data_IF_543246240979
#
_entry.id   IF_543246240979
#
_cell.length_a   1.000
_cell.length_b   1.000
_cell.length_c   1.000
_cell.angle_alpha   90.00
_cell.angle_beta   90.00
_cell.angle_gamma   90.00
#
_symmetry.space_group_name_H-M   'P 1'
#
loop_
_entity.id
_entity.type
_entity.pdbx_description
1 polymer ?
#
# COMPACT_ATOMS: atom_id res chain seq x y z
N UNK A 1 12.95 30.85 -28.85
CA UNK A 1 11.70 30.24 -28.84
C UNK A 1 11.44 28.38 -28.20
N UNK A 2 11.20 28.40 -27.66
CA UNK A 2 10.86 26.85 -26.74
C UNK A 2 9.85 26.25 -26.97
N UNK A 3 10.33 25.55 -28.14
CA UNK A 3 8.97 24.64 -28.37
C UNK A 3 8.32 23.65 -27.59
N UNK A 4 7.18 24.23 -27.17
CA UNK A 4 6.45 23.09 -26.03
C UNK A 4 7.22 21.66 -26.16
N UNK A 5 7.96 20.83 -25.26
CA UNK A 5 8.17 19.46 -25.72
C UNK A 5 7.30 18.52 -26.23
N UNK A 6 7.47 17.49 -26.95
CA UNK A 6 6.53 16.70 -27.46
C UNK A 6 6.71 15.41 -26.20
N UNK A 7 4.99 15.37 -26.12
CA UNK A 7 5.00 14.24 -24.91
C UNK A 7 4.54 13.14 -25.71
N UNK A 8 5.30 12.14 -26.23
CA UNK A 8 4.75 10.75 -26.39
C UNK A 8 3.73 10.45 -25.28
N UNK A 9 2.76 9.98 -25.72
CA UNK A 9 1.84 9.00 -25.04
C UNK A 9 1.19 7.88 -25.40
N UNK A 10 1.33 7.21 -24.46
CA UNK A 10 0.49 5.54 -24.61
C UNK A 10 -0.56 5.40 -23.66
N UNK A 11 -1.53 4.93 -24.17
CA UNK A 11 -2.83 4.54 -23.04
C UNK A 11 -2.92 2.89 -23.21
N UNK A 12 -2.68 1.90 -22.16
CA UNK A 12 -2.77 0.80 -22.48
C UNK A 12 -4.16 0.55 -21.62
N UNK A 13 -5.32 -0.24 -22.18
CA UNK A 13 -6.41 -0.83 -20.84
C UNK A 13 -5.88 -1.69 -20.53
N UNK A 14 -6.36 -1.55 -18.88
CA UNK A 14 -5.67 -2.69 -17.88
C UNK A 14 -7.29 -3.20 -16.94
N UNK A 15 -7.46 -4.74 -17.46
CA UNK A 15 -8.59 -4.83 -16.51
C UNK A 15 -9.80 -3.92 -16.53
N UNK A 16 -10.74 -2.88 -15.76
CA UNK A 16 -11.31 -2.27 -15.79
C UNK A 16 -11.21 -1.00 -15.57
N UNK A 17 -9.80 -0.49 -15.95
CA UNK A 17 -9.00 0.75 -16.01
C UNK A 17 -7.91 1.09 -17.06
N UNK A 18 -7.90 2.24 -17.36
CA UNK A 18 -6.90 2.92 -18.50
C UNK A 18 -5.74 3.41 -17.74
N UNK A 19 -3.87 2.91 -18.14
CA UNK A 19 -3.30 3.74 -17.73
C UNK A 19 -2.54 4.49 -18.67
N UNK A 20 -2.11 5.32 -18.55
CA UNK A 20 -1.34 6.68 -19.54
C UNK A 20 0.16 6.54 -19.12
N UNK A 21 0.65 6.28 -19.69
CA UNK A 21 2.61 6.67 -19.94
C UNK A 21 2.68 8.07 -20.49
N UNK A 22 3.76 8.41 -20.14
CA UNK A 22 3.51 9.75 -21.01
C UNK A 22 5.17 9.92 -20.55
N UNK A 23 5.93 10.01 -22.12
CA UNK A 23 7.55 10.59 -21.77
C UNK A 23 7.52 11.59 -22.45
N UNK A 24 8.96 12.99 -22.15
CA UNK A 24 9.02 14.17 -22.74
C UNK A 24 10.39 14.03 -23.29
N UNK A 25 10.45 14.61 -23.93
CA UNK A 25 11.72 15.03 -24.73
C UNK A 25 12.87 15.02 -24.12
N UNK A 26 12.56 15.45 -22.74
CA UNK A 26 13.88 15.53 -21.86
C UNK A 26 14.18 14.37 -20.63
N UNK A 27 13.48 13.49 -21.62
CA UNK A 27 13.78 11.73 -20.77
C UNK A 27 12.81 11.77 -19.18
N UNK A 28 11.79 12.75 -19.14
CA UNK A 28 11.13 12.38 -18.08
C UNK A 28 9.73 11.98 -18.20
N UNK A 29 9.77 11.00 -17.77
CA UNK A 29 8.20 10.17 -17.67
C UNK A 29 7.47 9.94 -16.44
N UNK A 30 6.11 9.95 -16.69
CA UNK A 30 4.80 10.00 -15.96
C UNK A 30 4.09 9.03 -16.10
N UNK A 31 3.65 7.84 -15.23
CA UNK A 31 2.39 7.27 -15.25
C UNK A 31 1.10 7.22 -14.53
N UNK A 32 0.01 7.63 -15.05
CA UNK A 32 -1.32 7.91 -14.53
C UNK A 32 -1.78 6.87 -14.75
N UNK A 33 -3.19 6.48 -13.90
CA UNK A 33 -3.98 5.40 -13.99
C UNK A 33 -5.33 6.43 -14.06
N UNK A 34 -6.76 5.57 -14.35
CA UNK A 34 -7.55 6.12 -14.33
C UNK A 34 -9.03 4.62 -14.53
N UNK A 35 -9.88 5.31 -13.35
CA UNK A 35 -10.96 3.64 -13.18
C UNK A 35 -11.88 3.85 -14.47
N UNK A 36 -12.12 2.97 -15.07
CA UNK A 36 -13.49 2.80 -15.88
C UNK A 36 -14.69 4.08 -15.18
N UNK A 37 -14.68 4.76 -16.30
CA UNK A 37 -15.97 5.60 -16.26
C UNK A 37 -15.46 6.75 -15.19
N UNK A 38 -14.47 6.49 -14.91
CA UNK A 38 -14.00 7.90 -13.86
C UNK A 38 -13.46 8.99 -14.86
N UNK A 39 -13.47 10.00 -14.62
CA UNK A 39 -13.01 11.23 -15.31
C UNK A 39 -11.44 11.42 -14.78
N UNK A 40 -11.29 11.58 -13.95
CA UNK A 40 -10.09 11.97 -13.38
C UNK A 40 -8.87 11.14 -13.54
N UNK A 41 -7.75 11.26 -13.35
CA UNK A 41 -6.23 10.91 -13.72
C UNK A 41 -5.61 10.92 -12.63
N UNK A 42 -5.31 9.70 -11.93
CA UNK A 42 -4.67 9.91 -10.61
C UNK A 42 -3.09 9.20 -11.30
N UNK A 43 -1.96 10.18 -10.66
CA UNK A 43 -0.44 9.94 -11.01
C UNK A 43 0.00 8.80 -10.47
N UNK A 44 0.52 7.83 -10.67
CA UNK A 44 1.04 6.76 -9.45
C UNK A 44 2.55 7.00 -9.57
N UNK A 45 3.10 7.08 -10.49
CA UNK A 45 4.57 7.80 -10.38
C UNK A 45 4.73 8.73 -11.54
N UNK A 46 6.14 8.99 -11.22
CA UNK A 46 6.89 9.65 -12.14
C UNK A 46 8.59 9.96 -11.76
N UNK A 47 9.61 10.17 -12.80
CA UNK A 47 11.03 10.02 -13.21
C UNK A 47 11.51 10.26 -14.10
N UNK A 48 13.02 9.55 -14.46
CA UNK A 48 13.81 10.41 -15.07
C UNK A 48 14.15 9.22 -16.01
N UNK A 49 14.64 8.75 -17.55
CA UNK A 49 14.93 7.35 -17.81
C UNK A 49 16.25 7.11 -16.97
N UNK A 50 17.03 8.09 -16.84
CA UNK A 50 18.04 7.31 -15.99
C UNK A 50 18.13 6.25 -14.93
N UNK A 51 16.69 6.46 -14.29
CA UNK A 51 16.63 5.44 -13.62
C UNK A 51 16.15 6.05 -12.27
N UNK A 52 15.91 7.86 -12.20
CA UNK A 52 15.33 8.77 -10.98
C UNK A 52 14.91 8.75 -10.56
N UNK A 53 13.41 8.15 -9.88
CA UNK A 53 12.31 8.26 -9.68
C UNK A 53 12.06 9.75 -8.56
N UNK A 54 11.32 10.98 -9.20
CA UNK A 54 10.91 11.62 -8.29
C UNK A 54 9.64 11.91 -7.84
N UNK A 55 8.82 11.26 -7.59
CA UNK A 55 7.34 10.82 -6.79
C UNK A 55 6.86 9.35 -7.29
N UNK A 56 6.42 8.57 -7.07
CA UNK A 56 5.55 7.73 -6.81
C UNK A 56 4.36 7.97 -5.85
N UNK A 57 3.53 7.23 -6.28
CA UNK A 57 2.36 7.83 -5.60
C UNK A 57 1.92 7.52 -3.81
N UNK A 58 1.89 7.81 -3.18
CA UNK A 58 2.12 7.97 -1.77
C UNK A 58 0.89 7.18 -1.11
N UNK A 59 1.22 6.72 0.35
CA UNK A 59 -0.03 6.18 0.67
C UNK A 59 -1.38 7.35 1.03
N UNK A 60 -0.85 8.95 0.55
CA UNK A 60 -1.93 10.08 1.20
C UNK A 60 -2.93 10.07 -0.15
N UNK A 61 -2.38 9.58 -1.08
CA UNK A 61 -3.67 9.28 -2.91
C UNK A 61 -4.10 8.06 -2.33
N UNK A 62 -3.70 6.91 -1.55
CA UNK A 62 -4.55 5.73 -1.54
C UNK A 62 -5.83 6.09 -0.53
N UNK A 63 -6.71 6.23 -1.09
CA UNK A 63 -7.76 6.09 0.07
C UNK A 63 -7.99 5.13 0.97
N UNK A 64 -9.02 5.23 1.95
CA UNK A 64 -9.17 3.89 3.01
C UNK A 64 -9.04 2.25 2.41
N UNK A 65 -8.18 1.55 2.79
CA UNK A 65 -8.19 -0.31 1.98
C UNK A 65 -9.01 -0.31 3.03
N UNK A 66 -10.29 -1.15 2.67
CA UNK A 66 -11.36 -2.03 3.47
C UNK A 66 -10.75 -3.06 3.15
N UNK A 67 -10.79 -4.48 4.15
CA UNK A 67 -10.07 -5.44 3.73
C UNK A 67 -10.62 -6.15 5.52
N UNK A 68 -11.95 -7.30 4.54
CA UNK A 68 -12.77 -7.60 5.99
C UNK A 68 -13.47 -6.64 6.49
N UNK A 69 -13.23 -6.74 8.30
CA UNK A 69 -13.94 -5.75 9.02
C UNK A 69 -13.05 -4.77 9.22
N UNK A 70 -11.84 -4.66 8.70
CA UNK A 70 -10.80 -3.33 8.96
C UNK A 70 -10.97 -2.31 8.19
N UNK A 71 -10.38 -1.57 8.15
CA UNK A 71 -10.65 -0.31 7.44
C UNK A 71 -8.95 0.70 7.71
N UNK A 72 -8.67 0.79 6.98
CA UNK A 72 -7.01 1.34 6.86
C UNK A 72 -6.70 2.57 5.78
N UNK A 73 -6.56 3.66 7.12
CA UNK A 73 -6.29 5.29 6.10
C UNK A 73 -4.93 5.62 6.03
N UNK A 74 -4.14 4.83 5.15
CA UNK A 74 -2.40 5.13 5.65
C UNK A 74 -2.67 6.66 5.71
N UNK A 75 -3.19 7.73 5.01
CA UNK A 75 -2.72 8.84 5.36
C UNK A 75 -3.56 9.48 6.13
N UNK A 76 -4.44 9.29 7.04
CA UNK A 76 -4.83 9.68 8.51
C UNK A 76 -4.26 8.99 9.46
N UNK A 77 -3.18 7.92 9.18
CA UNK A 77 -2.50 6.83 10.21
C UNK A 77 -3.72 6.19 11.22
N UNK A 78 -5.14 5.41 10.25
CA UNK A 78 -6.10 4.76 11.33
C UNK A 78 -6.28 3.99 10.58
N UNK A 79 -6.43 3.19 11.98
CA UNK A 79 -7.14 1.62 11.78
C UNK A 79 -8.53 1.83 12.20
N UNK A 80 -9.69 1.24 11.71
CA UNK A 80 -11.08 1.23 12.10
C UNK A 80 -11.19 -0.31 12.32
N UNK A 81 -12.38 -0.74 13.13
CA UNK A 81 -13.10 -2.09 13.15
C UNK A 81 -14.12 -1.68 12.94
N UNK A 82 -15.03 -1.84 12.33
CA UNK A 82 -16.25 -2.09 12.33
C UNK A 82 -17.19 -0.19 11.87
N UNK A 83 -15.94 0.30 11.68
CA UNK A 83 -16.29 2.07 12.58
C UNK A 83 -15.46 2.36 13.04
N UNK A 84 -15.12 1.46 14.32
CA UNK A 84 -14.23 2.05 15.81
C UNK A 84 -13.17 2.09 15.52
N UNK A 85 -12.65 3.61 16.33
CA UNK A 85 -10.84 3.61 15.48
C UNK A 85 -10.19 2.91 16.75
N UNK A 86 -9.19 2.03 16.19
CA UNK A 86 -8.44 0.90 16.99
C UNK A 86 -6.85 1.87 16.76
N UNK A 87 -6.31 2.10 18.44
CA UNK A 87 -5.00 2.94 18.70
C UNK A 87 -4.33 1.53 18.28
N UNK A 88 -3.36 1.68 17.64
CA UNK A 88 -2.02 1.20 17.18
C UNK A 88 -0.76 2.05 17.49
N UNK A 89 0.29 1.03 18.26
CA UNK A 89 1.78 2.05 17.89
C UNK A 89 2.46 2.18 16.40
N UNK A 90 3.08 3.15 16.40
CA UNK A 90 3.68 3.19 15.25
C UNK A 90 4.05 1.69 14.23
N UNK A 91 4.66 0.80 14.44
CA UNK A 91 4.91 -0.05 14.03
C UNK A 91 3.75 -1.30 14.01
N UNK A 92 2.96 -1.06 14.65
CA UNK A 92 1.66 -1.83 14.98
C UNK A 92 1.17 -1.41 13.50
N UNK A 93 1.13 -0.07 13.22
CA UNK A 93 0.29 0.85 12.25
C UNK A 93 1.05 0.00 10.64
N UNK A 94 2.00 0.49 10.81
CA UNK A 94 2.51 -0.17 9.74
C UNK A 94 3.03 -1.32 9.03
N UNK A 95 2.38 -2.20 9.82
CA UNK A 95 2.41 -3.49 9.98
C UNK A 95 1.25 -4.24 9.47
N UNK A 96 -0.26 -3.51 9.99
CA UNK A 96 -1.81 -3.58 9.92
C UNK A 96 -1.45 -2.82 8.20
N UNK A 97 -0.86 -1.63 7.93
CA UNK A 97 -0.97 -1.17 6.51
C UNK A 97 -0.07 -1.86 5.12
N UNK A 98 1.04 -2.19 5.62
CA UNK A 98 1.50 -3.09 4.97
C UNK A 98 0.75 -4.74 4.06
N UNK A 99 0.18 -4.97 5.38
CA UNK A 99 -0.81 -6.30 5.30
C UNK A 99 -1.81 -5.71 4.56
N UNK A 100 -2.63 -4.79 3.99
CA UNK A 100 -3.38 -4.37 3.96
C UNK A 100 -3.44 -4.15 2.22
N UNK A 101 -2.28 -3.32 1.65
CA UNK A 101 -2.09 -3.36 0.35
C UNK A 101 -1.96 -4.48 -0.77
N UNK A 102 -2.02 -5.22 -0.42
CA UNK A 102 -2.11 -6.87 -1.12
C UNK A 102 -2.85 -7.67 -0.11
N UNK A 103 -4.06 -7.82 0.26
CA UNK A 103 -4.98 -8.79 1.07
C UNK A 103 -4.46 -10.30 0.80
N UNK A 104 -4.92 -10.92 0.04
CA UNK A 104 -4.17 -12.06 -0.99
C UNK A 104 -3.21 -12.58 -0.49
N UNK A 105 -1.90 -11.75 -0.76
CA UNK A 105 -0.66 -12.06 -0.23
C UNK A 105 -0.41 -12.76 1.48
N UNK A 106 0.14 -13.47 0.97
CA UNK A 106 1.54 -14.05 2.37
C UNK A 106 2.64 -12.71 2.28
N UNK A 107 3.20 -12.11 3.24
CA UNK A 107 4.07 -11.65 3.37
C UNK A 107 4.88 -11.98 4.11
N UNK A 108 6.24 -12.70 3.93
CA UNK A 108 7.45 -13.11 4.35
C UNK A 108 7.89 -12.13 5.47
N UNK A 109 7.99 -13.00 6.71
CA UNK A 109 8.50 -12.04 7.66
C UNK A 109 10.16 -11.50 7.64
N UNK A 110 11.12 -11.56 7.07
CA UNK A 110 12.13 -10.96 5.86
C UNK A 110 11.55 -9.87 5.21
N UNK A 111 10.95 -9.98 4.71
CA UNK A 111 10.14 -8.89 3.63
C UNK A 111 9.24 -7.64 4.85
N UNK A 112 8.42 -8.15 6.10
CA UNK A 112 7.93 -7.15 6.41
C UNK A 112 9.03 -6.70 7.79
N UNK A 113 10.22 -7.45 7.95
CA UNK A 113 11.72 -6.75 8.61
C UNK A 113 12.23 -5.54 8.25
N UNK A 114 12.25 -6.24 6.53
CA UNK A 114 13.18 -4.99 5.75
C UNK A 114 12.44 -3.56 5.53
N UNK A 115 11.47 -4.09 5.45
CA UNK A 115 10.11 -2.47 5.27
C UNK A 115 9.99 -1.73 6.41
N UNK A 116 9.42 -2.45 7.07
CA UNK A 116 9.04 -1.76 8.47
C UNK A 116 10.21 -1.49 9.30
N UNK A 117 10.94 -2.38 9.66
CA UNK A 117 12.60 -1.98 10.64
C UNK A 117 13.46 -1.74 10.00
N UNK A 118 13.75 -1.89 8.37
CA UNK A 118 15.19 -2.38 8.34
C UNK A 118 16.00 -3.22 8.51
N UNK A 119 17.41 -2.64 8.29
CA UNK A 119 18.53 -3.40 8.38
C UNK A 119 18.12 -3.84 10.32
N UNK A 120 17.58 -3.41 11.13
CA UNK A 120 18.18 -3.31 12.48
C UNK A 120 16.71 -4.81 13.12
N UNK A 121 15.83 -4.67 12.67
CA UNK A 121 14.66 -5.70 12.72
C UNK A 121 15.50 -7.61 13.32
N UNK A 122 14.94 -7.59 14.25
CA UNK A 122 14.99 -9.02 14.33
C UNK A 122 13.24 -9.70 14.55
N UNK A 123 13.27 -11.23 14.18
CA UNK A 123 12.11 -11.62 13.87
C UNK A 123 11.50 -11.86 15.24
N UNK A 124 12.03 -11.81 16.42
CA UNK A 124 11.42 -11.66 17.75
C UNK A 124 10.61 -10.53 17.59
N UNK A 125 10.97 -9.37 17.27
CA UNK A 125 10.55 -8.33 17.38
C UNK A 125 8.88 -8.39 16.79
N UNK A 126 9.70 -8.68 15.53
CA UNK A 126 8.19 -8.69 14.39
C UNK A 126 7.20 -9.37 15.19
N UNK A 127 7.35 -10.77 15.31
CA UNK A 127 6.48 -11.67 16.22
C UNK A 127 5.73 -11.40 17.43
N UNK A 128 6.49 -10.65 18.50
CA UNK A 128 5.68 -9.40 19.46
C UNK A 128 4.96 -8.61 18.93
N UNK A 129 5.28 -7.51 17.63
CA UNK A 129 4.40 -7.06 16.84
C UNK A 129 2.90 -7.35 16.61
N UNK A 130 3.36 -8.33 15.88
CA UNK A 130 2.28 -9.22 15.14
C UNK A 130 1.01 -9.50 16.26
N UNK A 131 2.12 -10.40 17.33
CA UNK A 131 0.60 -10.93 18.47
C UNK A 131 0.30 -9.30 19.02
N UNK A 132 0.56 -8.41 19.29
CA UNK A 132 0.20 -7.47 20.18
C UNK A 132 -0.62 -6.74 19.63
N UNK A 133 -0.29 -6.47 17.78
CA UNK A 133 -1.78 -5.94 17.20
C UNK A 133 -2.69 -6.87 17.03
N UNK A 134 -2.37 -8.32 16.73
CA UNK A 134 -3.84 -9.20 16.68
C UNK A 134 -4.46 -9.02 17.83
N UNK A 135 -4.42 -9.39 18.96
CA UNK A 135 -4.60 -8.90 20.64
C UNK A 135 -5.47 -7.52 20.26
N UNK A 136 -4.83 -6.55 19.97
CA UNK A 136 -5.99 -5.21 19.95
C UNK A 136 -6.77 -5.30 18.74
N UNK A 137 -6.96 -5.82 17.90
CA UNK A 137 -7.78 -5.94 16.74
C UNK A 137 -9.03 -6.87 17.12
N UNK A 138 -8.69 -7.87 17.49
CA UNK A 138 -9.48 -9.23 18.57
C UNK A 138 -10.30 -8.43 19.37
N UNK A 139 -9.60 -7.36 20.61
CA UNK A 139 -10.37 -6.77 21.37
C UNK A 139 -11.54 -6.21 20.61
N UNK A 140 -11.10 -5.19 19.64
CA UNK A 140 -11.62 -4.32 18.82
C UNK A 140 -13.56 -4.62 17.83
N UNK A 141 -13.17 -6.40 18.10
CA UNK A 141 -14.33 -6.87 17.09
C UNK A 141 -13.60 -7.95 15.81
N UNK A 142 -12.62 -7.75 15.42
CA UNK A 142 -11.93 -7.90 14.54
C UNK A 142 -10.90 -9.54 14.44
N UNK A 143 -11.60 -10.56 15.18
CA UNK A 143 -11.47 -11.91 15.26
C UNK A 143 -10.23 -12.12 13.97
N UNK A 144 -9.21 -12.83 14.14
CA UNK A 144 -8.42 -13.13 12.68
C UNK A 144 -7.96 -11.86 11.74
N UNK A 145 -7.97 -11.06 12.34
CA UNK A 145 -7.53 -10.01 11.28
C UNK A 145 -6.37 -10.10 10.38
N UNK A 146 -5.19 -10.43 11.06
CA UNK A 146 -3.79 -11.50 10.96
C UNK A 146 -3.65 -12.76 10.68
N UNK A 147 -3.35 -13.23 9.92
CA UNK A 147 -3.24 -14.65 9.64
C UNK A 147 -2.07 -14.78 9.76
N UNK A 148 -1.48 -16.09 10.85
CA UNK A 148 -0.08 -16.34 11.01
C UNK A 148 0.12 -18.25 9.71
N UNK A 149 1.12 -17.48 9.07
CA UNK A 149 0.96 -18.41 8.04
C UNK A 149 2.47 -19.31 8.09
N UNK A 150 2.25 -19.89 9.36
CA UNK A 150 3.36 -20.49 9.90
C UNK A 150 4.63 -20.62 9.42
N UNK A 151 5.88 -20.36 9.71
CA UNK A 151 7.37 -20.33 9.38
C UNK A 151 7.27 -19.45 8.25
N UNK A 152 6.21 -18.59 7.48
CA UNK A 152 6.21 -18.43 5.85
C UNK A 152 6.08 -17.04 5.90
N UNK A 153 5.22 -16.77 7.23
CA UNK A 153 5.53 -15.05 7.15
C UNK A 153 3.41 -14.84 7.48
N UNK A 154 3.14 -13.40 7.63
CA UNK A 154 1.36 -13.07 7.82
C UNK A 154 0.71 -12.57 6.56
N UNK A 155 -0.25 -12.35 6.60
CA UNK A 155 -1.10 -12.28 5.70
C UNK A 155 -2.39 -11.29 6.35
N UNK A 156 -2.98 -10.38 5.99
CA UNK A 156 -4.57 -10.20 6.29
C UNK A 156 -5.27 -11.47 6.25
N UNK A 157 -6.59 -11.33 6.95
CA UNK A 157 -7.76 -11.78 6.76
C UNK A 157 -9.19 -11.31 6.52
N UNK A 158 -9.23 -11.69 5.11
CA UNK A 158 -10.34 -11.72 4.46
C UNK A 158 -11.59 -12.60 4.60
N UNK A 159 -11.85 -12.33 6.14
CA UNK A 159 -13.48 -12.72 5.93
C UNK A 159 -14.23 -12.85 5.39
N UNK A 160 -14.94 -14.20 5.54
CA UNK A 160 -16.01 -14.66 4.62
C UNK A 160 -17.10 -14.45 5.01
#
# INVERSE_FOLDING_TARGET
MLVPGRFSSAAINIGDGELEVRLSDGGNWQVKVRSAGGEDWRMLCRGHIDGTIFETATAEDEGPVAVGLLRVDPAARRVEVRGDPVRLAAREFELVAMLATDPGRVFTKKELLREIWGSRGALRTLDSHASRTRCKLREAGADDSIVNCHTHGYRPWEGG
#
